data_IF_104768965937
#
_entry.id   IF_104768965937
#
_cell.length_a   1.000
_cell.length_b   1.000
_cell.length_c   1.000
_cell.angle_alpha   90.00
_cell.angle_beta   90.00
_cell.angle_gamma   90.00
#
_symmetry.space_group_name_H-M   'P 1'
#
loop_
_entity.id
_entity.type
_entity.pdbx_description
1 polymer ?
#
# COMPACT_ATOMS: atom_id res chain seq x y z
N UNK A 1 -39.50 -6.23 -15.54
CA UNK A 1 -38.88 -7.60 -14.95
C UNK A 1 -37.74 -7.36 -15.49
N UNK A 2 -36.19 -7.18 -14.23
CA UNK A 2 -34.87 -7.60 -14.09
C UNK A 2 -34.89 -8.53 -13.75
N UNK A 3 -33.58 -9.04 -14.71
CA UNK A 3 -33.33 -10.70 -14.15
C UNK A 3 -32.78 -10.55 -12.74
N UNK A 4 -32.89 -11.41 -11.73
CA UNK A 4 -31.70 -11.58 -10.34
C UNK A 4 -30.47 -11.78 -10.54
N UNK A 5 -29.95 -10.91 -9.84
CA UNK A 5 -28.53 -11.32 -9.51
C UNK A 5 -27.86 -12.13 -8.84
N UNK A 6 -27.23 -12.86 -9.54
CA UNK A 6 -26.25 -14.29 -9.32
C UNK A 6 -25.63 -14.19 -8.32
N UNK A 7 -26.10 -14.72 -7.24
CA UNK A 7 -25.59 -14.68 -5.71
C UNK A 7 -23.70 -15.86 -6.03
N UNK A 8 -23.13 -14.50 -5.23
CA UNK A 8 -21.50 -15.51 -4.93
C UNK A 8 -21.84 -15.99 -3.85
N UNK A 9 -22.27 -17.26 -3.70
CA UNK A 9 -22.59 -18.61 -3.13
C UNK A 9 -22.05 -19.43 -3.60
N UNK A 10 -20.68 -19.78 -3.83
CA UNK A 10 -19.75 -21.56 -4.07
C UNK A 10 -20.34 -22.25 -3.12
N UNK A 11 -20.91 -22.91 -3.28
CA UNK A 11 -20.94 -24.17 -2.24
C UNK A 11 -20.23 -25.04 -1.63
N UNK A 12 -19.60 -25.46 -0.75
CA UNK A 12 -19.10 -26.48 -0.50
C UNK A 12 -19.64 -28.05 -0.12
N UNK A 13 -19.35 -28.90 -1.13
CA UNK A 13 -19.83 -30.24 -1.01
C UNK A 13 -19.79 -30.70 -2.81
N UNK A 14 -18.58 -31.21 -3.02
CA UNK A 14 -18.39 -32.74 -3.61
C UNK A 14 -17.26 -32.90 -3.71
N UNK A 15 -17.30 -34.54 -2.26
CA UNK A 15 -16.07 -34.88 -2.48
C UNK A 15 -16.48 -36.51 -3.26
N UNK A 16 -16.23 -36.54 -4.81
CA UNK A 16 -16.63 -38.19 -5.04
C UNK A 16 -15.29 -38.58 -5.26
N UNK A 17 -15.80 -39.72 -4.63
CA UNK A 17 -14.18 -40.44 -5.28
C UNK A 17 -13.90 -41.07 -6.83
N UNK A 18 -12.76 -41.60 -7.18
CA UNK A 18 -12.59 -42.26 -8.37
C UNK A 18 -11.19 -42.60 -7.92
N UNK A 19 -11.45 -43.96 -8.12
CA UNK A 19 -9.79 -44.98 -7.85
C UNK A 19 -9.26 -44.87 -9.27
N UNK A 20 -8.13 -45.28 -8.90
CA UNK A 20 -6.91 -45.14 -9.70
C UNK A 20 -6.50 -46.09 -11.44
N UNK A 21 -5.85 -45.60 -12.03
CA UNK A 21 -5.51 -46.33 -12.85
C UNK A 21 -3.43 -45.92 -13.05
N UNK A 22 -2.82 -46.86 -12.61
CA UNK A 22 -1.45 -47.41 -12.90
C UNK A 22 -1.11 -46.65 -14.07
N UNK A 23 0.13 -45.89 -14.25
CA UNK A 23 0.65 -45.36 -15.71
C UNK A 23 1.95 -44.88 -15.61
N UNK A 24 3.26 -45.21 -15.26
CA UNK A 24 4.79 -44.96 -15.38
C UNK A 24 5.01 -44.71 -16.53
N UNK A 25 5.10 -43.33 -17.02
CA UNK A 25 6.60 -43.06 -18.06
C UNK A 25 7.25 -41.91 -17.40
N UNK A 26 8.68 -42.42 -17.05
CA UNK A 26 9.40 -41.40 -16.63
C UNK A 26 10.13 -40.31 -17.49
N UNK A 27 9.61 -39.22 -17.03
CA UNK A 27 10.57 -37.67 -18.01
C UNK A 27 11.20 -36.93 -16.58
N UNK A 28 12.40 -36.46 -17.02
CA UNK A 28 13.08 -35.53 -16.56
C UNK A 28 13.08 -34.55 -16.11
N UNK A 29 13.24 -34.05 -14.39
CA UNK A 29 13.61 -32.57 -13.65
C UNK A 29 14.08 -32.04 -14.47
N UNK A 30 13.78 -30.48 -14.90
CA UNK A 30 14.07 -29.26 -15.41
C UNK A 30 15.23 -28.69 -14.10
N UNK A 31 16.40 -28.58 -14.16
CA UNK A 31 17.00 -28.15 -12.55
C UNK A 31 16.90 -26.84 -12.65
N UNK A 32 16.87 -26.22 -11.94
CA UNK A 32 15.93 -24.57 -11.15
C UNK A 32 17.58 -24.47 -11.09
N UNK A 33 18.02 -22.79 -11.96
CA UNK A 33 19.13 -22.21 -11.92
C UNK A 33 18.32 -21.00 -10.75
N UNK A 34 18.44 -20.82 -9.68
CA UNK A 34 18.46 -19.51 -9.09
C UNK A 34 18.85 -18.58 -9.62
N UNK A 35 18.95 -17.67 -9.88
CA UNK A 35 19.58 -16.19 -9.88
C UNK A 35 19.55 -15.72 -8.91
N UNK A 36 20.50 -15.28 -8.19
CA UNK A 36 20.85 -14.70 -7.20
C UNK A 36 21.38 -13.21 -7.65
N UNK A 37 20.46 -12.44 -7.84
CA UNK A 37 20.51 -11.04 -7.80
C UNK A 37 21.21 -10.31 -6.55
N UNK A 38 22.75 -10.14 -6.80
CA UNK A 38 23.64 -10.24 -5.83
C UNK A 38 23.55 -8.02 -6.23
N UNK A 39 22.96 -7.18 -5.17
CA UNK A 39 23.57 -6.26 -5.44
C UNK A 39 24.73 -5.62 -5.17
N UNK A 40 25.79 -5.56 -6.16
CA UNK A 40 27.33 -4.57 -6.10
C UNK A 40 27.51 -3.13 -5.88
N UNK A 41 27.41 -2.61 -5.26
CA UNK A 41 27.57 -1.03 -5.23
C UNK A 41 28.98 -1.20 -5.61
N UNK A 42 29.65 -0.12 -6.70
CA UNK A 42 30.74 0.05 -6.98
C UNK A 42 31.25 1.19 -6.08
N UNK A 43 32.55 0.81 -5.55
CA UNK A 43 33.56 1.01 -4.82
C UNK A 43 34.50 2.11 -6.01
N UNK A 44 34.64 3.22 -6.24
CA UNK A 44 35.85 4.10 -6.94
C UNK A 44 37.11 3.82 -6.56
N UNK A 45 37.99 4.15 -6.94
CA UNK A 45 39.57 4.00 -6.53
C UNK A 45 39.95 5.07 -5.87
N UNK A 46 40.43 4.91 -4.12
CA UNK A 46 41.26 6.03 -3.44
C UNK A 46 42.10 6.87 -3.93
N UNK A 47 42.35 8.44 -4.24
CA UNK A 47 43.62 9.07 -4.24
C UNK A 47 44.10 9.16 -2.80
N UNK A 48 45.45 8.66 -2.95
CA UNK A 48 46.40 9.07 -1.83
C UNK A 48 46.93 10.26 -1.66
N UNK A 49 47.35 11.11 -0.77
CA UNK A 49 48.65 12.02 -1.42
C UNK A 49 49.69 12.09 0.20
N UNK A 50 50.66 12.62 -0.09
CA UNK A 50 51.69 12.31 0.99
C UNK A 50 51.72 12.96 1.94
N UNK A 51 52.25 12.29 3.05
CA UNK A 51 52.35 13.13 4.63
C UNK A 51 53.94 13.86 4.14
N UNK A 52 53.87 15.00 5.06
CA UNK A 52 55.38 15.77 5.33
C UNK A 52 55.23 16.06 6.64
N UNK A 53 56.66 16.42 6.88
CA UNK A 53 56.84 15.94 8.57
C UNK A 53 57.03 17.51 9.60
N UNK A 54 56.94 17.02 10.84
CA UNK A 54 56.84 17.20 12.26
C UNK A 54 57.95 18.28 12.54
N UNK A 55 58.47 19.34 13.15
CA UNK A 55 58.95 19.47 14.24
C UNK A 55 58.26 20.55 15.10
N UNK A 56 58.45 20.21 16.35
CA UNK A 56 59.30 20.30 17.44
C UNK A 56 58.96 21.22 18.67
N UNK A 57 59.05 21.01 19.62
CA UNK A 57 60.09 21.53 21.24
C UNK A 57 58.65 22.37 22.19
N UNK A 58 59.04 21.77 23.55
CA UNK A 58 58.65 22.38 24.20
C UNK A 58 58.36 21.60 25.84
N UNK A 59 59.15 21.49 26.51
CA UNK A 59 59.30 21.16 28.04
C UNK A 59 58.66 21.84 29.12
N UNK A 60 57.41 21.04 29.66
CA UNK A 60 57.63 21.99 31.51
C UNK A 60 56.50 21.03 32.29
N UNK A 61 57.51 20.95 33.40
CA UNK A 61 57.35 19.92 34.50
C UNK A 61 56.46 20.00 35.94
N UNK A 62 55.65 18.97 35.77
CA UNK A 62 54.97 18.28 36.96
C UNK A 62 54.19 18.98 38.42
N UNK A 63 54.43 18.39 39.37
CA UNK A 63 53.71 17.36 40.16
C UNK A 63 52.26 17.23 40.65
N UNK A 64 51.62 16.50 41.22
CA UNK A 64 50.97 15.09 41.08
C UNK A 64 49.68 15.09 42.09
N UNK A 65 48.64 14.63 41.87
CA UNK A 65 47.31 14.42 42.86
C UNK A 65 46.33 13.47 41.98
N UNK A 66 46.61 12.35 42.24
CA UNK A 66 44.98 11.70 43.30
C UNK A 66 43.73 11.03 42.14
N UNK A 67 44.05 9.51 41.96
CA UNK A 67 42.55 8.28 42.63
C UNK A 67 41.66 9.13 41.27
N UNK A 68 41.58 7.74 40.77
CA UNK A 68 40.21 6.47 40.41
C UNK A 68 38.88 7.27 40.20
N UNK A 69 38.55 6.77 38.66
CA UNK A 69 37.42 6.43 38.54
C UNK A 69 36.88 5.30 37.10
N UNK A 70 36.53 4.55 37.23
CA UNK A 70 36.73 3.81 36.41
C UNK A 70 35.91 3.90 35.01
N UNK A 71 36.61 3.60 33.89
CA UNK A 71 35.65 3.93 32.24
C UNK A 71 35.00 3.02 32.16
N UNK A 72 33.68 3.29 32.49
CA UNK A 72 32.71 3.01 31.69
C UNK A 72 32.41 2.89 30.08
N UNK A 73 32.82 1.69 29.63
CA UNK A 73 32.99 2.00 27.81
C UNK A 73 31.14 2.47 27.27
N UNK A 74 30.85 3.30 27.41
CA UNK A 74 29.49 3.34 26.82
C UNK A 74 29.40 2.74 25.16
N UNK A 75 28.23 2.14 24.59
CA UNK A 75 28.23 1.18 23.50
C UNK A 75 27.90 2.25 22.74
N UNK A 76 28.87 2.34 21.60
CA UNK A 76 28.70 3.22 20.45
C UNK A 76 27.55 3.19 19.62
N UNK A 77 26.79 4.40 20.23
CA UNK A 77 25.25 4.99 19.36
C UNK A 77 25.38 4.77 18.41
N UNK A 78 23.96 4.22 18.00
CA UNK A 78 23.50 4.01 16.39
C UNK A 78 23.07 5.41 15.89
N UNK A 79 23.23 6.48 16.12
CA UNK A 79 22.95 7.92 16.11
C UNK A 79 23.06 8.28 14.53
N UNK A 80 23.95 7.56 13.90
CA UNK A 80 24.15 8.44 12.44
C UNK A 80 22.80 7.49 11.65
N UNK A 81 21.93 6.53 11.46
CA UNK A 81 21.09 5.88 10.88
C UNK A 81 20.25 7.14 10.91
N UNK A 82 19.99 7.29 12.54
CA UNK A 82 18.72 8.27 12.54
C UNK A 82 18.56 9.62 11.90
N UNK A 83 19.37 10.30 12.25
CA UNK A 83 19.70 11.19 11.78
C UNK A 83 19.70 11.72 10.10
N UNK A 84 20.82 9.81 9.61
CA UNK A 84 20.42 10.53 7.98
C UNK A 84 18.59 9.92 7.66
N UNK A 85 17.75 9.48 7.99
CA UNK A 85 17.13 9.03 8.05
C UNK A 85 15.76 10.54 8.22
N UNK A 86 15.98 11.31 9.03
CA UNK A 86 15.57 12.77 9.20
C UNK A 86 15.55 13.77 8.15
N UNK A 87 17.08 13.39 7.50
CA UNK A 87 17.30 14.88 6.42
C UNK A 87 16.10 14.20 5.41
N UNK A 88 16.42 12.62 5.21
CA UNK A 88 15.38 12.61 3.85
C UNK A 88 13.84 12.50 3.98
N UNK A 89 13.82 12.79 5.40
CA UNK A 89 11.93 12.81 5.37
C UNK A 89 11.24 14.09 4.78
N UNK A 90 12.37 14.91 5.20
CA UNK A 90 12.02 17.12 4.48
C UNK A 90 11.74 17.16 3.16
N UNK A 91 12.54 15.94 2.34
CA UNK A 91 11.56 16.16 0.77
C UNK A 91 10.66 15.38 0.53
N UNK A 92 9.74 14.15 1.54
CA UNK A 92 9.00 13.56 0.89
C UNK A 92 7.69 14.23 0.90
N UNK A 93 6.66 14.31 -0.33
CA UNK A 93 5.25 14.80 -0.84
C UNK A 93 3.89 14.17 0.07
N UNK A 94 4.52 13.17 1.25
CA UNK A 94 3.57 12.69 2.07
C UNK A 94 4.26 13.07 3.38
N UNK A 95 3.16 12.90 4.40
CA UNK A 95 3.19 13.40 6.05
C UNK A 95 3.85 12.08 6.60
N UNK A 96 4.33 11.84 8.05
CA UNK A 96 3.83 10.87 8.95
C UNK A 96 2.55 10.72 9.31
N UNK A 97 1.98 9.84 8.83
CA UNK A 97 0.44 9.59 8.84
C UNK A 97 0.09 9.45 10.94
N UNK A 98 -1.10 9.42 10.93
CA UNK A 98 -1.37 9.30 12.96
C UNK A 98 -1.48 7.91 13.05
N UNK A 99 -1.00 7.48 13.80
CA UNK A 99 -1.17 6.36 14.98
C UNK A 99 -1.82 6.15 15.44
N UNK A 100 -3.43 5.80 15.51
CA UNK A 100 -4.55 6.11 16.44
C UNK A 100 -5.20 4.66 17.49
N UNK A 101 -5.17 4.46 18.37
CA UNK A 101 -5.26 3.50 19.45
C UNK A 101 -7.12 4.04 18.75
N UNK A 102 -8.29 2.80 18.81
CA UNK A 102 -9.30 3.23 18.72
C UNK A 102 -9.83 2.20 20.01
N UNK A 103 -10.95 3.01 20.80
CA UNK A 103 -11.15 2.28 21.64
C UNK A 103 -12.24 1.86 21.42
N UNK A 104 -13.52 1.80 20.22
CA UNK A 104 -14.65 1.09 19.82
C UNK A 104 -14.19 0.26 18.90
N UNK A 105 -13.20 -0.34 18.19
CA UNK A 105 -12.79 -0.95 17.67
C UNK A 105 -12.17 -1.77 18.63
N UNK A 106 -11.38 -1.66 19.79
CA UNK A 106 -10.83 -2.84 20.22
C UNK A 106 -11.15 -3.10 21.19
N UNK A 107 -12.84 -3.09 21.65
CA UNK A 107 -13.83 -3.30 22.19
C UNK A 107 -14.39 -4.44 21.63
N UNK A 108 -14.36 -4.40 20.47
CA UNK A 108 -15.08 -5.36 19.08
C UNK A 108 -14.34 -6.81 19.39
N UNK A 109 -12.73 -6.36 19.41
CA UNK A 109 -12.19 -7.24 18.98
C UNK A 109 -11.40 -8.17 20.58
N UNK A 110 -11.66 -7.19 21.64
CA UNK A 110 -10.59 -7.69 22.17
C UNK A 110 -9.73 -7.83 22.88
N UNK A 111 -8.57 -6.82 21.95
CA UNK A 111 -7.44 -6.51 21.74
C UNK A 111 -7.17 -5.14 21.20
N UNK A 112 -6.20 -4.22 21.74
CA UNK A 112 -5.62 -3.30 20.76
C UNK A 112 -5.63 -3.27 19.54
N UNK A 113 -6.70 -2.10 18.88
CA UNK A 113 -6.93 -1.95 17.63
C UNK A 113 -6.43 -0.88 17.47
N UNK A 114 -5.03 -0.44 16.13
CA UNK A 114 -4.46 0.86 15.59
C UNK A 114 -5.26 1.20 14.35
N UNK A 115 -4.98 2.65 14.38
CA UNK A 115 -5.79 2.88 12.72
C UNK A 115 -4.17 3.79 12.65
N UNK A 116 -3.75 3.48 11.10
CA UNK A 116 -2.89 3.61 10.88
C UNK A 116 -3.67 4.87 9.88
N UNK A 117 -3.70 5.93 10.16
CA UNK A 117 -4.87 6.88 9.15
C UNK A 117 -4.44 7.75 7.87
N UNK A 118 -4.09 7.28 6.54
CA UNK A 118 -3.82 7.74 5.56
C UNK A 118 -4.67 8.37 4.74
N UNK A 119 -6.04 8.46 5.90
CA UNK A 119 -6.96 9.61 5.25
C UNK A 119 -6.72 10.74 5.64
N UNK A 120 -5.61 10.88 6.11
CA UNK A 120 -5.54 12.30 6.49
C UNK A 120 -3.93 12.97 6.18
N UNK A 121 -3.51 12.15 5.06
CA UNK A 121 -2.34 12.18 4.21
C UNK A 121 -2.72 13.78 3.37
N UNK A 122 -1.87 14.52 2.31
CA UNK A 122 -2.13 15.63 1.76
C UNK A 122 -3.81 15.26 0.52
N UNK A 123 -3.29 14.45 -0.11
CA UNK A 123 -4.29 13.92 -0.85
C UNK A 123 -5.77 13.30 -0.13
N UNK A 124 -5.70 12.92 1.16
CA UNK A 124 -6.28 12.41 1.68
C UNK A 124 -6.62 10.65 1.48
N UNK A 125 -5.48 10.26 1.18
CA UNK A 125 -5.28 8.75 1.00
C UNK A 125 -3.81 8.35 0.77
N UNK A 126 -3.22 7.12 1.17
CA UNK A 126 -1.96 6.41 1.02
C UNK A 126 -1.19 6.54 -0.37
N UNK A 127 -1.99 6.98 -1.38
CA UNK A 127 -1.11 7.05 -2.90
C UNK A 127 -0.39 7.77 -2.77
N UNK A 128 -0.34 9.11 -1.80
CA UNK A 128 0.77 10.05 -2.10
C UNK A 128 1.97 9.57 -1.80
N UNK A 129 1.66 8.66 -1.08
CA UNK A 129 3.37 7.88 -0.76
C UNK A 129 4.36 6.92 -1.53
N UNK A 130 3.42 6.66 -2.65
CA UNK A 130 4.05 5.67 -3.81
C UNK A 130 3.96 6.52 -4.91
N UNK A 131 3.21 7.29 -5.49
CA UNK A 131 3.00 8.20 -6.64
C UNK A 131 4.06 9.12 -6.28
N UNK A 132 3.64 10.04 -5.12
CA UNK A 132 4.93 10.57 -4.70
C UNK A 132 6.25 10.77 -4.48
N UNK A 133 6.52 9.64 -4.09
CA UNK A 133 8.13 8.99 -4.74
C UNK A 133 8.23 8.93 -5.89
N UNK A 134 7.55 7.83 -6.47
CA UNK A 134 7.66 7.47 -7.88
C UNK A 134 7.64 8.93 -8.75
N UNK A 135 7.07 10.06 -8.80
CA UNK A 135 7.10 10.88 -9.49
C UNK A 135 8.62 11.98 -8.92
N UNK A 136 8.85 11.93 -7.91
CA UNK A 136 10.38 12.46 -7.27
C UNK A 136 11.35 11.74 -7.83
N UNK A 137 11.38 10.39 -8.17
CA UNK A 137 12.41 9.64 -8.60
C UNK A 137 12.41 10.21 -10.46
N UNK A 138 11.21 10.18 -11.05
CA UNK A 138 11.26 10.00 -12.56
C UNK A 138 11.54 11.49 -12.68
N UNK A 139 11.18 12.65 -12.01
CA UNK A 139 11.71 14.05 -12.20
C UNK A 139 12.81 14.32 -11.82
N UNK A 140 13.84 13.48 -11.55
CA UNK A 140 15.43 13.79 -10.58
C UNK A 140 16.01 12.71 -11.87
N UNK A 141 15.21 11.91 -12.51
CA UNK A 141 15.56 11.05 -13.97
C UNK A 141 15.24 12.36 -15.18
N UNK A 142 15.13 13.17 -15.06
CA UNK A 142 14.53 13.96 -15.96
C UNK A 142 13.55 14.18 -16.82
N UNK A 143 12.15 13.52 -15.87
CA UNK A 143 10.74 13.48 -16.80
C UNK A 143 10.68 15.29 -16.71
N UNK A 144 9.78 15.99 -18.07
CA UNK A 144 9.29 16.90 -18.14
C UNK A 144 7.87 17.08 -17.98
N UNK A 145 7.17 15.80 -17.67
CA UNK A 145 5.95 15.76 -18.35
C UNK A 145 5.03 14.66 -17.74
N UNK A 146 4.30 14.60 -16.69
CA UNK A 146 3.41 13.98 -15.83
C UNK A 146 2.28 13.00 -16.29
N UNK A 147 2.03 12.01 -16.77
CA UNK A 147 0.93 11.64 -17.79
C UNK A 147 0.14 10.65 -16.46
N UNK A 148 -1.33 10.90 -16.60
CA UNK A 148 -1.89 9.59 -15.55
C UNK A 148 -3.52 9.50 -16.06
N UNK A 149 -4.00 8.38 -16.08
CA UNK A 149 -5.31 7.72 -16.08
C UNK A 149 -6.08 7.88 -15.34
N UNK A 150 -5.91 8.57 -14.29
CA UNK A 150 -6.84 8.13 -12.92
C UNK A 150 -7.52 9.22 -12.61
N UNK A 151 -8.80 9.38 -12.30
CA UNK A 151 -10.02 10.39 -11.60
C UNK A 151 -10.19 10.33 -10.05
N UNK A 152 -9.52 9.19 -9.42
CA UNK A 152 -9.72 8.92 -8.23
C UNK A 152 -8.41 9.76 -7.36
N UNK A 153 -8.00 8.93 -6.22
CA UNK A 153 -6.66 9.06 -5.29
C UNK A 153 -5.67 9.12 -6.05
N UNK A 154 -5.22 8.09 -7.02
CA UNK A 154 -4.18 8.24 -7.86
C UNK A 154 -4.00 9.20 -8.47
N UNK A 155 -4.71 10.05 -9.27
CA UNK A 155 -4.48 11.15 -10.12
C UNK A 155 -4.48 12.60 -9.55
N UNK A 156 -5.15 12.24 -8.27
CA UNK A 156 -5.11 13.38 -7.15
C UNK A 156 -3.53 13.31 -6.63
N UNK A 157 -2.95 11.79 -6.36
CA UNK A 157 -1.49 12.31 -5.67
C UNK A 157 -0.61 12.84 -7.12
N UNK A 158 -0.90 12.14 -8.28
CA UNK A 158 0.01 12.66 -9.47
C UNK A 158 -0.57 14.13 -9.69
N UNK A 159 -1.29 14.61 -9.91
CA UNK A 159 -1.13 16.11 -10.14
C UNK A 159 -1.07 16.87 -8.78
N UNK A 160 -1.21 16.42 -7.95
CA UNK A 160 -0.42 17.25 -6.33
C UNK A 160 1.09 17.06 -6.59
N UNK A 161 1.67 15.78 -7.09
CA UNK A 161 3.21 15.84 -6.99
C UNK A 161 4.01 16.48 -7.95
N UNK A 162 2.67 16.66 -9.68
CA UNK A 162 3.55 17.57 -10.51
C UNK A 162 3.68 18.70 -10.35
N UNK A 163 2.22 19.45 -9.25
CA UNK A 163 2.20 20.96 -8.85
C UNK A 163 3.65 21.00 -7.59
N UNK A 164 3.80 19.95 -6.98
CA UNK A 164 5.00 19.88 -5.88
C UNK A 164 6.13 20.11 -6.44
N UNK A 165 6.75 19.56 -7.49
CA UNK A 165 8.23 19.34 -8.88
C UNK A 165 7.98 20.88 -9.91
N UNK A 166 6.91 21.39 -9.74
CA UNK A 166 6.76 22.40 -11.05
C UNK A 166 6.72 21.92 -12.31
N UNK A 167 6.14 20.81 -12.75
CA UNK A 167 6.62 19.71 -13.74
C UNK A 167 4.84 19.86 -14.09
N UNK A 168 4.51 20.04 -15.03
CA UNK A 168 2.88 19.88 -16.27
C UNK A 168 2.52 18.74 -15.47
N UNK A 169 1.31 18.23 -15.63
CA UNK A 169 0.68 17.04 -15.55
C UNK A 169 -0.34 16.70 -16.48
N UNK A 170 -0.61 15.66 -17.48
CA UNK A 170 -1.80 15.55 -18.12
C UNK A 170 -2.68 14.47 -17.25
N UNK A 171 -3.91 14.49 -17.06
CA UNK A 171 -5.06 13.13 -16.51
C UNK A 171 -6.19 12.91 -17.43
N UNK A 172 -5.70 11.74 -17.78
CA UNK A 172 -6.52 11.54 -18.88
C UNK A 172 -7.78 10.40 -18.62
N UNK A 173 -9.02 11.27 -19.07
CA UNK A 173 -10.15 10.44 -18.27
C UNK A 173 -11.55 9.71 -18.92
N UNK A 174 -12.10 8.88 -18.80
CA UNK A 174 -13.49 8.72 -19.52
C UNK A 174 -14.45 10.39 -19.39
N UNK A 175 -14.85 10.17 -21.03
CA UNK A 175 -16.04 11.29 -21.39
C UNK A 175 -16.79 11.72 -20.53
N UNK A 176 -17.20 10.52 -19.97
CA UNK A 176 -18.74 10.55 -18.69
C UNK A 176 -18.66 11.02 -17.47
N UNK A 177 -16.88 11.46 -17.27
CA UNK A 177 -16.16 11.72 -15.78
C UNK A 177 -17.05 12.76 -15.41
N UNK A 178 -17.69 12.52 -14.16
CA UNK A 178 -18.11 14.03 -13.27
C UNK A 178 -17.43 14.95 -13.43
N UNK A 179 -17.91 16.22 -13.87
CA UNK A 179 -17.24 17.54 -13.50
C UNK A 179 -17.25 18.31 -12.18
N UNK A 180 -17.37 17.48 -11.07
CA UNK A 180 -16.74 17.87 -9.93
C UNK A 180 -15.19 16.62 -9.56
N UNK A 181 -14.80 16.04 -10.75
CA UNK A 181 -13.61 15.61 -10.81
C UNK A 181 -12.89 15.95 -11.02
N UNK A 182 -12.90 16.66 -12.48
CA UNK A 182 -12.51 17.21 -13.67
C UNK A 182 -12.03 18.53 -12.49
N UNK A 183 -12.89 19.11 -11.58
CA UNK A 183 -12.90 20.37 -11.08
C UNK A 183 -11.77 20.57 -9.91
N UNK A 184 -11.56 19.19 -9.73
CA UNK A 184 -10.42 18.98 -8.46
C UNK A 184 -9.18 18.49 -8.60
N UNK A 185 -8.54 18.44 -9.87
CA UNK A 185 -7.60 17.45 -10.95
C UNK A 185 -7.28 19.08 -11.27
N UNK A 186 -8.29 19.84 -11.81
CA UNK A 186 -7.48 21.29 -12.31
C UNK A 186 -7.33 22.33 -11.08
N UNK A 187 -7.95 21.87 -9.87
CA UNK A 187 -7.29 22.47 -9.10
C UNK A 187 -6.44 22.31 -8.49
N UNK A 188 -5.25 21.20 -8.31
CA UNK A 188 -4.37 20.60 -8.21
C UNK A 188 -3.24 21.26 -9.67
N UNK A 189 -3.89 21.98 -10.52
CA UNK A 189 -2.64 22.40 -11.79
C UNK A 189 -2.57 21.05 -12.77
N UNK A 190 -3.44 20.37 -12.89
CA UNK A 190 -3.29 19.36 -13.95
C UNK A 190 -4.31 19.89 -15.27
N UNK A 191 -3.69 19.75 -16.50
CA UNK A 191 -4.91 19.56 -17.83
C UNK A 191 -5.65 18.26 -17.61
N UNK A 192 -6.82 18.16 -17.92
CA UNK A 192 -7.46 17.20 -17.61
C UNK A 192 -7.91 16.79 -19.17
N UNK A 193 -7.73 16.35 -20.15
CA UNK A 193 -8.11 15.31 -21.40
C UNK A 193 -9.25 14.14 -21.03
N UNK A 194 -10.93 14.73 -21.40
CA UNK A 194 -11.65 13.49 -21.67
C UNK A 194 -11.58 13.02 -23.18
N UNK A 195 -11.20 11.67 -22.54
CA UNK A 195 -10.86 10.25 -23.83
C UNK A 195 -11.70 8.93 -23.77
N UNK A 196 -12.45 8.87 -24.99
CA UNK A 196 -12.75 7.72 -24.69
C UNK A 196 -14.26 7.32 -23.85
N UNK A 197 -14.73 6.33 -23.83
CA UNK A 197 -16.32 5.53 -23.16
C UNK A 197 -15.82 4.81 -22.18
N UNK A 198 -15.01 4.43 -22.04
CA UNK A 198 -14.50 3.72 -20.51
C UNK A 198 -12.93 3.94 -19.70
N UNK A 199 -12.41 3.71 -18.36
CA UNK A 199 -11.25 3.67 -17.73
C UNK A 199 -10.39 3.11 -19.03
N UNK A 200 -10.31 1.99 -19.87
CA UNK A 200 -9.48 1.21 -20.55
C UNK A 200 -9.05 2.14 -21.74
N UNK A 201 -10.02 2.68 -22.13
CA UNK A 201 -9.91 3.75 -23.10
C UNK A 201 -8.71 4.83 -22.98
N UNK A 202 -9.39 5.68 -21.60
CA UNK A 202 -8.27 6.80 -21.14
C UNK A 202 -7.24 6.52 -20.77
N UNK A 203 -7.23 5.11 -20.60
CA UNK A 203 -5.81 4.65 -19.94
C UNK A 203 -4.82 4.68 -21.25
N UNK A 204 -4.93 3.92 -22.65
CA UNK A 204 -4.39 3.32 -23.97
C UNK A 204 -3.84 5.08 -24.65
N UNK A 205 -4.78 6.13 -24.02
CA UNK A 205 -4.75 7.21 -24.49
C UNK A 205 -3.28 7.82 -23.61
N UNK A 206 -3.42 7.64 -22.13
CA UNK A 206 -2.80 7.90 -21.72
C UNK A 206 -0.93 7.60 -21.97
N UNK A 207 -1.29 6.50 -21.87
CA UNK A 207 0.18 5.59 -22.31
C UNK A 207 0.61 6.10 -23.62
N UNK A 208 -0.66 6.29 -24.63
CA UNK A 208 -0.09 6.85 -26.21
C UNK A 208 0.41 8.48 -25.65
N UNK A 209 -0.14 9.20 -25.01
CA UNK A 209 0.79 10.22 -24.65
C UNK A 209 2.38 10.08 -24.00
N UNK A 210 2.43 9.25 -22.83
CA UNK A 210 3.87 9.42 -22.33
C UNK A 210 4.47 8.50 -23.37
N UNK A 211 4.56 8.53 -24.20
CA UNK A 211 5.70 7.94 -25.57
C UNK A 211 6.66 9.09 -26.10
N UNK A 212 5.75 10.68 -25.83
CA UNK A 212 6.49 12.08 -26.04
C UNK A 212 7.60 11.91 -25.40
N UNK A 213 8.77 12.55 -26.29
CA UNK A 213 9.97 12.56 -25.55
C UNK A 213 9.72 13.38 -23.93
N UNK A 214 10.32 12.96 -22.90
CA UNK A 214 10.46 13.17 -21.37
C UNK A 214 9.46 13.65 -20.52
N UNK A 215 7.91 12.87 -21.06
CA UNK A 215 6.59 12.39 -20.78
C UNK A 215 7.19 10.95 -20.18
N UNK A 216 6.04 10.96 -19.28
CA UNK A 216 6.27 9.54 -17.93
C UNK A 216 4.73 9.49 -17.77
N UNK A 217 4.08 7.78 -17.57
CA UNK A 217 2.86 7.61 -17.11
C UNK A 217 3.17 7.08 -15.84
N UNK A 218 2.36 7.66 -15.24
CA UNK A 218 2.26 7.43 -13.75
C UNK A 218 1.37 6.37 -13.54
N UNK A 219 1.55 5.27 -13.12
CA UNK A 219 0.69 4.44 -12.66
C UNK A 219 0.27 4.56 -11.73
N UNK A 220 -1.07 3.82 -11.52
CA UNK A 220 -2.15 4.11 -10.28
C UNK A 220 -1.44 3.20 -9.32
N UNK A 221 -0.72 2.00 -9.39
CA UNK A 221 -0.61 0.89 -8.19
C UNK A 221 0.48 0.11 -8.91
N UNK A 222 0.90 -0.41 -9.98
CA UNK A 222 2.01 -1.54 -10.66
C UNK A 222 3.24 -0.88 -11.31
N UNK A 223 4.02 -0.56 -10.17
CA UNK A 223 5.96 0.33 -10.74
C UNK A 223 6.20 -0.28 -9.54
N UNK A 224 7.48 -0.77 -9.45
CA UNK A 224 8.15 -1.07 -8.13
C UNK A 224 8.47 0.15 -7.23
N UNK A 225 8.84 1.93 -7.61
CA UNK A 225 8.74 2.89 -7.28
C UNK A 225 7.95 3.50 -6.11
N UNK A 226 6.51 2.64 -6.90
CA UNK A 226 5.19 3.30 -5.87
C UNK A 226 5.16 2.30 -5.11
N UNK A 227 5.74 1.15 -5.32
CA UNK A 227 5.28 -0.39 -3.60
C UNK A 227 6.59 0.22 -2.48
N UNK A 228 8.02 0.55 -2.86
CA UNK A 228 8.76 1.16 -2.49
C UNK A 228 8.39 2.47 -1.74
N UNK A 229 8.08 3.74 -2.00
CA UNK A 229 6.85 4.32 -1.38
C UNK A 229 6.17 3.79 -0.57
N UNK A 230 5.50 3.57 -0.61
CA UNK A 230 4.50 2.47 0.31
C UNK A 230 4.83 2.19 1.37
N UNK A 231 6.17 0.95 1.35
CA UNK A 231 6.61 0.76 2.10
C UNK A 231 7.07 1.46 3.32
N UNK A 232 7.68 2.99 3.36
CA UNK A 232 7.42 4.00 4.29
C UNK A 232 6.29 3.91 5.17
N UNK A 233 4.88 3.58 5.04
CA UNK A 233 3.95 3.20 5.95
C UNK A 233 4.59 2.45 7.30
N UNK A 234 4.86 1.36 7.08
CA UNK A 234 5.60 0.20 7.67
C UNK A 234 6.64 0.92 8.68
N UNK A 235 7.93 1.64 8.08
CA UNK A 235 8.36 2.17 8.91
C UNK A 235 8.11 3.50 9.93
N UNK A 236 7.14 3.80 9.81
CA UNK A 236 6.52 4.52 10.85
C UNK A 236 5.79 3.67 11.65
N UNK A 237 4.68 2.87 11.15
CA UNK A 237 4.26 1.91 12.31
C UNK A 237 5.55 0.90 13.06
N UNK A 238 6.60 0.57 12.80
CA UNK A 238 7.70 0.05 13.35
C UNK A 238 8.61 1.44 14.50
N UNK A 239 8.61 2.21 13.83
CA UNK A 239 9.14 3.56 15.03
C UNK A 239 7.89 3.94 15.83
N UNK A 240 6.78 3.58 15.77
CA UNK A 240 5.64 4.01 16.81
C UNK A 240 5.45 3.10 17.55
N UNK A 241 5.34 1.51 17.10
CA UNK A 241 4.86 0.45 18.04
C UNK A 241 5.75 -0.24 18.72
N UNK A 242 7.29 -0.05 17.76
CA UNK A 242 8.49 -0.17 18.56
C UNK A 242 8.82 -2.23 18.47
N UNK A 243 7.17 -2.85 18.83
CA UNK A 243 6.85 -4.28 18.25
C UNK A 243 5.68 -4.74 17.34
N UNK A 244 6.16 -5.74 16.90
CA UNK A 244 5.08 -6.28 15.92
C UNK A 244 3.95 -6.29 16.56
N UNK A 245 2.71 -6.09 15.57
CA UNK A 245 1.54 -6.09 15.71
C UNK A 245 1.22 -7.83 15.25
N UNK A 246 0.08 -8.10 16.01
CA UNK A 246 -0.39 -9.48 15.59
C UNK A 246 -1.07 -9.84 14.17
N UNK A 247 -1.79 -8.83 13.47
CA UNK A 247 -1.98 -8.57 12.25
C UNK A 247 -1.71 -7.00 11.93
N UNK A 248 -2.14 -6.97 10.55
CA UNK A 248 -2.29 -6.25 9.81
C UNK A 248 -3.16 -6.43 8.61
N UNK A 249 -4.27 -5.20 8.23
CA UNK A 249 -5.47 -5.48 7.78
C UNK A 249 -5.25 -4.02 6.87
N UNK A 250 -5.24 -4.12 5.78
CA UNK A 250 -5.64 -3.45 4.63
C UNK A 250 -7.08 -4.30 3.33
N UNK A 251 -6.97 -2.90 2.60
CA UNK A 251 -7.98 -3.11 1.68
C UNK A 251 -6.96 -3.24 0.35
N UNK A 252 -7.48 -4.28 -0.76
CA UNK A 252 -6.30 -4.87 -1.94
C UNK A 252 -7.68 -4.00 -3.33
N UNK A 253 -6.90 -2.98 -4.31
CA UNK A 253 -7.56 -3.38 -5.71
C UNK A 253 -6.25 -3.79 -6.13
N UNK A 254 -5.59 -2.85 -6.99
CA UNK A 254 -4.28 -3.59 -8.04
C UNK A 254 -3.66 -4.45 -7.18
N UNK A 255 -3.26 -4.11 -5.72
CA UNK A 255 -2.11 -5.01 -5.09
C UNK A 255 -1.17 -4.00 -4.62
N UNK A 256 -1.20 -2.98 -5.49
CA UNK A 256 0.50 -1.91 -4.86
C UNK A 256 0.38 -1.55 -2.98
N UNK A 257 -0.26 -1.34 -2.74
CA UNK A 257 -0.51 -1.28 -1.42
C UNK A 257 0.00 -2.69 -0.72
N UNK A 258 -0.02 -3.70 -0.49
CA UNK A 258 -0.30 -4.70 -0.09
C UNK A 258 1.12 -5.18 -0.44
N UNK A 259 1.60 -5.17 -1.62
CA UNK A 259 3.36 -4.95 -2.15
C UNK A 259 4.07 -4.31 -1.49
N UNK A 260 3.83 -2.85 -1.27
CA UNK A 260 4.91 -1.73 -0.50
C UNK A 260 4.86 -2.28 1.31
N UNK A 261 3.29 -2.91 1.69
CA UNK A 261 3.34 -3.31 2.97
C UNK A 261 3.93 -4.40 3.51
N UNK A 262 4.13 -5.15 2.30
CA UNK A 262 4.90 -6.71 2.53
C UNK A 262 6.50 -6.24 2.32
N UNK A 263 6.77 -5.69 1.53
CA UNK A 263 8.19 -5.22 1.78
C UNK A 263 8.74 -4.28 2.72
N UNK A 264 8.07 -3.51 3.51
CA UNK A 264 8.49 -2.83 4.76
C UNK A 264 8.33 -3.41 5.51
N UNK A 265 7.30 -4.97 5.83
CA UNK A 265 7.50 -5.62 6.56
C UNK A 265 8.67 -6.46 6.91
N UNK A 266 9.21 -6.96 5.34
CA UNK A 266 10.33 -7.61 5.41
C UNK A 266 11.12 -6.78 5.55
N UNK A 267 11.31 -5.34 5.52
CA UNK A 267 12.58 -4.50 5.77
C UNK A 267 12.89 -4.16 7.30
N UNK A 268 11.48 -4.17 8.25
CA UNK A 268 11.92 -3.83 9.36
C UNK A 268 12.00 -5.04 10.01
N UNK A 269 11.78 -6.18 9.96
CA UNK A 269 12.05 -7.73 10.77
C UNK A 269 10.47 -8.58 10.74
N UNK A 270 9.34 -7.63 10.35
CA UNK A 270 8.35 -8.30 10.59
C UNK A 270 7.49 -9.44 9.79
N UNK A 271 8.51 -10.09 9.17
CA UNK A 271 8.01 -10.39 7.77
C UNK A 271 6.51 -11.92 8.61
N UNK A 272 6.92 -11.93 9.73
CA UNK A 272 6.00 -13.16 10.51
C UNK A 272 4.41 -12.79 10.59
N UNK A 273 4.98 -11.07 10.27
CA UNK A 273 3.12 -10.83 11.05
C UNK A 273 2.51 -11.06 9.53
N UNK A 274 1.21 -11.68 9.67
CA UNK A 274 0.19 -11.90 8.56
C UNK A 274 -0.61 -10.59 8.49
N UNK A 275 -0.94 -10.23 7.08
CA UNK A 275 -1.63 -9.19 6.13
C UNK A 275 -3.09 -10.10 6.15
N UNK A 276 -3.86 -9.12 6.41
CA UNK A 276 -5.61 -9.63 5.90
C UNK A 276 -6.22 -8.70 4.97
N UNK A 277 -6.08 -9.16 3.91
CA UNK A 277 -6.04 -8.89 2.71
C UNK A 277 -7.72 -8.78 1.61
N UNK A 278 -8.31 -7.53 1.97
CA UNK A 278 -9.54 -7.23 1.86
C UNK A 278 -10.05 -6.76 0.81
N UNK A 279 -11.23 -7.19 0.09
CA UNK A 279 -11.74 -6.54 -1.14
C UNK A 279 -12.69 -6.73 -1.01
N UNK A 280 -14.17 -6.13 -2.67
CA UNK A 280 -15.11 -6.32 -2.13
C UNK A 280 -15.05 -7.34 -3.40
N UNK A 281 -17.01 -7.94 -3.46
CA UNK A 281 -17.31 -8.87 -4.12
C UNK A 281 -17.35 -8.03 -5.75
N UNK A 282 -17.04 -8.48 -6.67
CA UNK A 282 -17.68 -7.77 -8.00
C UNK A 282 -15.64 -6.78 -8.29
N UNK A 283 -14.60 -6.82 -7.63
CA UNK A 283 -13.86 -5.57 -7.52
C UNK A 283 -12.34 -7.24 -6.45
N UNK A 284 -12.43 -8.14 -6.67
CA UNK A 284 -11.72 -8.82 -5.54
C UNK A 284 -10.68 -9.78 -6.83
N UNK A 285 -10.24 -9.13 -7.35
CA UNK A 285 -9.34 -9.58 -8.70
C UNK A 285 -7.90 -10.51 -8.02
N UNK A 286 -7.46 -10.00 -7.19
CA UNK A 286 -6.56 -10.79 -6.22
C UNK A 286 -6.87 -12.03 -5.29
N UNK A 287 -8.28 -11.86 -4.77
CA UNK A 287 -8.35 -13.08 -4.18
C UNK A 287 -8.69 -14.52 -5.44
N UNK A 288 -9.46 -13.90 -6.67
CA UNK A 288 -9.12 -14.68 -7.30
C UNK A 288 -8.02 -15.31 -8.28
N UNK A 289 -6.82 -14.39 -8.21
CA UNK A 289 -5.50 -14.39 -8.58
C UNK A 289 -5.12 -15.66 -7.50
N UNK A 290 -5.28 -15.71 -6.37
CA UNK A 290 -4.63 -16.54 -5.11
C UNK A 290 -5.82 -17.99 -5.21
N UNK A 291 -6.83 -18.15 -5.72
CA UNK A 291 -7.58 -19.17 -5.91
C UNK A 291 -7.17 -19.93 -7.26
N UNK A 292 -7.08 -19.08 -8.26
CA UNK A 292 -6.71 -19.51 -9.94
C UNK A 292 -4.76 -19.57 -9.67
N UNK A 293 -4.21 -19.51 -8.84
CA UNK A 293 -2.62 -19.65 -8.73
C UNK A 293 -1.99 -18.97 -9.86
N UNK A 294 -2.55 -17.83 -10.32
CA UNK A 294 -1.60 -17.11 -11.55
C UNK A 294 -3.13 -15.65 -11.77
N UNK A 295 -2.20 -15.09 -12.37
CA UNK A 295 -3.13 -13.75 -12.66
C UNK A 295 -4.30 -14.06 -13.20
N UNK A 296 -5.52 -13.47 -12.96
CA UNK A 296 -6.66 -13.26 -13.60
C UNK A 296 -7.46 -11.99 -14.06
N UNK A 297 -7.80 -12.12 -14.75
CA UNK A 297 -8.85 -10.53 -15.17
C UNK A 297 -10.19 -10.64 -15.36
N UNK A 298 -10.86 -9.43 -14.01
CA UNK A 298 -12.62 -10.05 -13.88
C UNK A 298 -12.91 -9.38 -14.93
N UNK A 299 -14.20 -9.72 -15.65
CA UNK A 299 -14.51 -9.11 -17.03
C UNK A 299 -14.99 -7.62 -16.58
N UNK A 300 -15.58 -7.49 -15.37
CA UNK A 300 -15.95 -6.24 -15.22
C UNK A 300 -15.52 -6.06 -13.71
N UNK A 301 -15.85 -4.16 -13.30
CA UNK A 301 -15.84 -4.14 -11.71
C UNK A 301 -17.15 -3.81 -12.03
N UNK A 302 -17.82 -4.66 -10.73
CA UNK A 302 -19.51 -4.75 -10.53
C UNK A 302 -19.44 -3.64 -9.01
N UNK A 303 -18.56 -3.58 -8.05
CA UNK A 303 -18.53 -3.18 -6.65
C UNK A 303 -18.71 -1.75 -6.17
N UNK A 304 -19.79 -1.50 -5.90
CA UNK A 304 -19.50 0.38 -5.43
C UNK A 304 -18.17 0.58 -4.78
N UNK A 305 -17.45 -0.56 -4.60
CA UNK A 305 -15.53 0.20 -4.23
C UNK A 305 -15.20 0.60 -5.27
N UNK A 306 -15.14 1.79 -6.06
CA UNK A 306 -14.97 1.68 -7.58
C UNK A 306 -13.29 1.99 -7.20
N UNK A 307 -12.76 2.55 -5.92
CA UNK A 307 -11.10 2.57 -5.88
C UNK A 307 -10.18 1.26 -5.82
N UNK A 308 -11.11 0.12 -5.35
CA UNK A 308 -11.11 -1.43 -5.88
C UNK A 308 -10.44 -1.87 -7.32
N UNK A 309 -10.98 -1.03 -7.74
CA UNK A 309 -11.84 -1.49 -9.04
C UNK A 309 -10.58 -2.07 -10.22
N UNK A 310 -9.53 -2.25 -10.12
CA UNK A 310 -8.81 -3.06 -10.95
C UNK A 310 -8.85 -4.49 -11.40
N UNK A 311 -8.92 -4.68 -12.89
CA UNK A 311 -9.58 -5.76 -13.09
C UNK A 311 -8.42 -6.92 -13.64
N UNK A 312 -7.13 -6.77 -13.17
CA UNK A 312 -6.22 -7.34 -12.93
C UNK A 312 -5.37 -7.32 -11.78
N UNK A 313 -5.10 -7.60 -11.11
CA UNK A 313 -3.63 -7.60 -9.64
C UNK A 313 -2.02 -7.69 -10.48
N UNK A 314 -1.66 -6.93 -9.62
CA UNK A 314 -0.09 -6.60 -9.95
C UNK A 314 0.34 -8.08 -9.87
N UNK A 315 1.31 -8.87 -10.49
CA UNK A 315 2.10 -9.55 -10.30
C UNK A 315 2.65 -9.97 -9.25
N UNK A 316 3.25 -8.66 -8.33
CA UNK A 316 4.16 -8.60 -6.96
C UNK A 316 3.34 -8.60 -6.33
N UNK A 317 1.77 -8.34 -6.60
CA UNK A 317 0.97 -9.43 -4.90
C UNK A 317 0.87 -10.65 -4.99
N UNK A 318 1.16 -11.60 -6.17
CA UNK A 318 1.36 -13.12 -6.16
C UNK A 318 2.78 -13.09 -5.28
N UNK A 319 3.81 -12.22 -6.08
CA UNK A 319 4.65 -12.96 -5.19
C UNK A 319 4.63 -12.98 -3.93
N UNK A 320 4.36 -11.66 -3.46
CA UNK A 320 4.12 -11.36 -2.06
C UNK A 320 3.44 -12.16 -1.27
N UNK A 321 2.21 -13.16 -1.78
CA UNK A 321 1.03 -14.34 -1.26
C UNK A 321 2.52 -15.29 -1.41
N UNK A 322 3.42 -15.60 -1.91
CA UNK A 322 4.29 -16.82 -1.95
C UNK A 322 4.83 -16.54 -0.85
N UNK A 323 5.70 -15.31 -0.35
CA UNK A 323 6.57 -14.84 0.72
C UNK A 323 6.05 -14.83 2.06
N UNK A 324 5.13 -14.31 2.51
CA UNK A 324 4.23 -13.99 3.89
C UNK A 324 3.06 -14.40 3.96
N UNK A 325 2.63 -14.31 4.82
CA UNK A 325 1.61 -15.05 5.76
C UNK A 325 0.08 -13.99 5.03
N UNK A 326 -0.42 -14.10 3.84
CA UNK A 326 -1.64 -13.63 3.63
C UNK A 326 -3.15 -14.12 3.27
N UNK A 327 -3.79 -13.51 4.48
CA UNK A 327 -5.53 -14.17 4.66
C UNK A 327 -5.98 -13.21 3.86
N UNK A 328 -6.70 -13.48 2.27
CA UNK A 328 -6.98 -12.69 1.61
C UNK A 328 -8.74 -13.34 1.79
N UNK A 329 -9.91 -12.06 1.78
CA UNK A 329 -11.09 -12.39 1.97
C UNK A 329 -11.77 -11.40 1.02
N UNK A 330 -13.11 -11.83 0.80
CA UNK A 330 -14.01 -11.02 -0.17
C UNK A 330 -15.20 -10.49 0.60
N UNK A 331 -15.75 -9.58 0.79
CA UNK A 331 -17.17 -8.69 1.85
C UNK A 331 -17.88 -8.36 0.27
N UNK A 332 -19.00 -7.83 0.78
CA UNK A 332 -20.38 -7.65 0.04
C UNK A 332 -19.89 -6.27 -0.02
N UNK A 333 -20.41 -5.53 -0.70
CA UNK A 333 -20.20 -4.09 -0.74
C UNK A 333 -21.62 -3.41 0.40
N UNK A 334 -22.70 -4.36 0.61
CA UNK A 334 -23.07 -3.74 1.69
C UNK A 334 -22.42 -3.76 3.67
N UNK A 335 -21.58 -4.76 3.35
CA UNK A 335 -20.56 -4.86 4.63
C UNK A 335 -19.45 -3.43 4.47
N UNK A 336 -19.29 -3.35 3.27
CA UNK A 336 -18.24 -2.39 3.18
C UNK A 336 -18.49 -1.14 3.29
N UNK A 337 -19.78 -0.72 2.86
CA UNK A 337 -21.00 0.57 3.22
C UNK A 337 -20.92 0.72 5.01
N UNK A 338 -21.46 -0.06 4.86
CA UNK A 338 -22.04 -0.40 6.30
C UNK A 338 -20.69 0.09 7.52
N UNK A 339 -19.87 -0.43 7.20
CA UNK A 339 -18.31 -0.83 7.87
C UNK A 339 -18.20 0.77 7.64
N UNK A 340 -18.37 1.75 6.74
CA UNK A 340 -17.63 3.50 6.79
C UNK A 340 -18.79 4.32 7.21
N UNK A 341 -20.26 3.43 7.36
CA UNK A 341 -21.18 4.18 8.20
C UNK A 341 -20.72 4.12 9.52
N UNK A 342 -20.13 3.00 10.06
CA UNK A 342 -20.05 2.60 11.70
C UNK A 342 -19.02 3.38 12.13
N UNK A 343 -18.18 3.32 11.38
CA UNK A 343 -16.48 4.17 11.37
C UNK A 343 -16.65 5.94 11.56
N UNK A 344 -17.68 6.18 10.54
CA UNK A 344 -17.92 7.63 10.34
C UNK A 344 -18.96 7.72 12.22
N UNK A 345 -19.26 6.89 12.58
CA UNK A 345 -20.10 7.21 13.91
C UNK A 345 -18.83 7.17 15.24
N UNK A 346 -17.82 5.94 15.39
CA UNK A 346 -17.29 5.32 15.96
C UNK A 346 -15.82 6.50 15.86
N UNK A 347 -15.40 6.62 15.31
CA UNK A 347 -13.82 7.84 14.89
C UNK A 347 -14.34 9.25 14.54
N UNK A 348 -15.51 9.53 13.98
CA UNK A 348 -15.88 10.30 13.44
C UNK A 348 -15.19 11.21 11.84
N UNK A 349 -14.58 9.82 11.29
CA UNK A 349 -13.99 9.63 9.90
C UNK A 349 -14.83 9.57 9.30
N UNK A 350 -15.22 10.42 7.74
CA UNK A 350 -15.90 9.78 6.83
C UNK A 350 -14.46 9.56 5.81
N UNK A 351 -14.93 7.74 5.31
CA UNK A 351 -14.15 7.27 4.34
C UNK A 351 -14.74 6.52 3.22
N UNK A 352 -13.64 6.16 2.15
CA UNK A 352 -14.54 5.60 0.72
C UNK A 352 -14.77 4.02 0.87
N UNK A 353 -15.85 3.09 0.67
CA UNK A 353 -15.98 2.01 0.62
C UNK A 353 -14.66 1.34 0.31
N UNK A 354 -14.05 1.39 -0.61
CA UNK A 354 -12.62 0.88 -0.48
C UNK A 354 -12.16 1.05 0.95
N UNK A 355 -12.03 1.70 1.53
CA UNK A 355 -11.67 1.90 2.99
C UNK A 355 -12.57 0.92 3.92
N UNK A 356 -13.85 0.98 3.62
CA UNK A 356 -14.91 0.12 4.32
C UNK A 356 -14.13 -1.06 4.25
N UNK A 357 -14.39 -1.94 2.84
CA UNK A 357 -13.34 -2.93 2.82
C UNK A 357 -12.79 -3.64 4.02
N UNK A 358 -11.45 -3.07 4.33
CA UNK A 358 -10.76 -3.14 5.03
C UNK A 358 -11.51 -3.35 6.95
N UNK A 359 -11.85 -2.15 6.76
CA UNK A 359 -13.13 -1.94 8.06
C UNK A 359 -13.98 -2.95 8.40
N UNK A 360 -14.71 -3.40 7.36
CA UNK A 360 -15.30 -4.93 7.78
C UNK A 360 -14.71 -6.06 8.34
N UNK A 361 -13.14 -6.06 8.23
CA UNK A 361 -12.92 -7.02 8.78
C UNK A 361 -13.04 -7.22 10.00
N UNK A 362 -13.13 -5.76 11.03
CA UNK A 362 -13.12 -5.64 12.59
C UNK A 362 -14.87 -5.82 12.81
N UNK A 363 -15.75 -5.03 11.93
CA UNK A 363 -16.70 -4.77 11.97
C UNK A 363 -18.23 -6.16 11.86
N UNK A 364 -17.26 -6.98 11.05
CA UNK A 364 -17.84 -8.65 10.79
C UNK A 364 -17.36 -9.22 11.52
N UNK A 365 -16.96 -8.74 12.40
CA UNK A 365 -15.97 -10.27 13.18
C UNK A 365 -14.99 -11.33 12.50
N UNK A 366 -14.67 -10.68 11.26
CA UNK A 366 -13.62 -11.57 10.90
C UNK A 366 -12.70 -12.19 11.55
N UNK A 367 -12.00 -11.41 12.18
CA UNK A 367 -10.64 -11.98 12.82
C UNK A 367 -10.71 -12.85 13.84
N UNK A 368 -12.35 -12.59 14.72
CA UNK A 368 -12.67 -13.91 15.53
C UNK A 368 -12.89 -15.31 14.64
N UNK A 369 -13.36 -15.07 13.77
CA UNK A 369 -13.61 -16.22 12.50
C UNK A 369 -12.39 -16.96 12.23
N UNK A 370 -11.23 -15.86 11.48
CA UNK A 370 -10.15 -16.37 11.38
C UNK A 370 -9.33 -16.83 12.01
N UNK A 371 -9.19 -16.68 13.97
CA UNK A 371 -9.26 -17.19 15.01
C UNK A 371 -9.15 -18.63 15.24
N UNK A 372 -10.81 -18.97 15.06
CA UNK A 372 -11.60 -20.10 14.98
C UNK A 372 -11.08 -21.34 14.08
N UNK A 373 -10.72 -20.36 12.50
CA UNK A 373 -9.95 -21.33 12.07
C UNK A 373 -8.92 -21.75 12.14
N UNK A 374 -8.10 -21.29 12.76
CA UNK A 374 -6.75 -21.59 13.23
C UNK A 374 -5.48 -20.73 12.17
N UNK A 375 -6.47 -19.81 11.72
CA UNK A 375 -5.55 -19.20 10.77
C UNK A 375 -4.66 -17.41 11.16
N UNK A 376 -5.23 -17.16 12.25
CA UNK A 376 -5.00 -16.10 13.24
C UNK A 376 -4.35 -16.73 14.46
N UNK A 377 -3.37 -16.47 15.55
CA UNK A 377 -3.13 -16.52 16.88
C UNK A 377 -4.61 -16.57 17.32
N UNK A 378 -4.54 -17.33 18.58
CA UNK A 378 -6.27 -17.19 19.44
C UNK A 378 -5.63 -15.54 20.55
N UNK A 379 -4.57 -15.67 20.57
CA UNK A 379 -3.84 -14.09 21.76
C UNK A 379 -3.28 -13.05 20.18
N UNK A 380 -3.93 -12.21 19.88
CA UNK A 380 -3.19 -11.00 18.82
C UNK A 380 -2.38 -10.22 20.05
N UNK A 381 -1.55 -9.77 19.90
CA UNK A 381 -0.49 -9.00 20.64
C UNK A 381 -1.50 -7.57 20.50
N UNK A 382 -1.69 -7.69 19.12
CA UNK A 382 -2.29 -6.03 18.80
C UNK A 382 -3.21 -6.20 17.16
N UNK A 383 -3.70 -5.52 16.65
CA UNK A 383 -4.79 -5.41 15.26
C UNK A 383 -4.45 -3.76 14.67
N UNK A 384 -3.27 -3.70 13.20
CA UNK A 384 -3.24 -2.73 12.40
C UNK A 384 -4.39 -2.30 11.55
N UNK A 385 -5.28 -1.53 11.57
CA UNK A 385 -6.24 -1.09 10.52
C UNK A 385 -5.52 -0.19 9.38
N UNK A 386 -5.14 -0.42 8.17
CA UNK A 386 -4.74 0.93 6.98
C UNK A 386 -5.60 1.38 6.69
N UNK A 387 -6.35 2.60 7.60
CA UNK A 387 -7.20 3.04 7.53
C UNK A 387 -6.74 4.35 5.94
N UNK A 388 -7.24 3.77 4.46
CA UNK A 388 -6.64 3.76 3.49
C UNK A 388 -7.13 5.24 2.73
N UNK A 389 -8.01 5.53 3.40
CA UNK A 389 -8.54 7.17 3.34
C UNK A 389 -9.60 6.84 1.75
N UNK A 390 -9.36 8.18 1.03
CA UNK A 390 -10.26 8.66 -0.21
C UNK A 390 -10.74 9.86 0.14
N UNK A 391 -11.23 10.36 -1.29
CA UNK A 391 -11.78 11.66 -1.38
C UNK A 391 -13.14 11.11 -2.46
N UNK A 392 -13.65 10.28 -2.87
CA UNK A 392 -14.69 9.71 -3.77
C UNK A 392 -15.70 9.41 -2.90
N UNK A 393 -15.93 10.24 -2.04
CA UNK A 393 -17.26 10.19 -1.03
C UNK A 393 -17.28 11.62 -0.17
N UNK A 394 -18.83 11.59 -0.21
CA UNK A 394 -19.63 12.87 0.90
C UNK A 394 -20.66 12.05 1.54
N UNK A 395 -20.94 12.75 2.25
CA UNK A 395 -22.28 11.96 3.26
C UNK A 395 -23.61 11.89 2.74
N UNK A 396 -23.91 12.84 1.44
CA UNK A 396 -24.68 12.77 0.36
C UNK A 396 -24.60 11.17 -0.65
N UNK A 397 -23.55 11.04 -1.10
CA UNK A 397 -22.76 9.60 -1.60
C UNK A 397 -22.81 8.57 -0.24
N UNK A 398 -22.43 8.61 0.37
CA UNK A 398 -22.78 7.53 1.86
C UNK A 398 -24.30 7.24 2.05
N UNK A 399 -25.15 8.42 2.18
CA UNK A 399 -26.60 7.56 2.36
C UNK A 399 -27.23 7.32 1.00
N UNK A 400 -26.44 7.60 -0.01
CA UNK A 400 -27.27 7.17 -1.70
C UNK A 400 -26.73 5.62 -1.51
N UNK A 401 -26.27 5.10 -1.26
CA UNK A 401 -25.01 3.87 -1.11
C UNK A 401 -26.00 3.26 -0.45
N UNK A 402 -25.98 3.62 0.69
CA UNK A 402 -27.22 2.44 1.75
C UNK A 402 -28.02 2.22 1.07
N UNK A 403 -29.00 3.30 1.17
CA UNK A 403 -30.17 3.77 0.13
C UNK A 403 -30.13 2.24 -1.20
N UNK A 404 -29.01 2.33 -1.60
CA UNK A 404 -29.07 1.51 -2.87
C UNK A 404 -28.62 0.29 -2.44
N UNK A 405 -28.36 -0.36 -1.30
CA UNK A 405 -27.92 -1.35 -0.82
C UNK A 405 -28.73 -1.92 -0.29
N UNK A 406 -30.13 -1.24 0.37
CA UNK A 406 -30.91 -1.13 1.23
C UNK A 406 -30.17 -1.33 2.61
N UNK A 407 -29.95 -0.58 2.89
CA UNK A 407 -29.36 -0.43 4.42
C UNK A 407 -30.14 0.62 5.18
N UNK A 408 -31.29 1.15 4.67
CA UNK A 408 -32.01 2.47 5.47
C UNK A 408 -33.14 2.14 5.41
#
# INVERSE_FOLDING_TARGET
MKPPSALCSLNHAERGRLRGVDGRSRFGAPTSTLLHVIFTCPHGPGSQSPAAPLKGGGAGTGPPGSLRAGTAVAPASCSCAVVAMEDSWSERFHTVSPLLRSWALSQMVGTDVFLKCENMQPMGSFKIRGIGHFCQEVARKGCRHLVCSSGGNAGLAAAYSARKLGLPATIVLPEATAPQVVRRLQGEGAEVLLAGKVWDDANLQAQTLAQRDGWVYVSPFDHPLIWEGHSSLVWELHAALGTPPGAVVLAVGGGGLLAGVSAGLLEVGWQHVPIIAMETCGAHCFHAALEAGRLVTLPDITSVATSLGAKTATAQALVCAQQSTILSRVVQDAEAVSAVQRFLDDERMLVEPACGAALAAIYSGLLGQLQAEGRLSPSLASVVVIVCGGNNIDSRQLQSLQTQLGQT
#
